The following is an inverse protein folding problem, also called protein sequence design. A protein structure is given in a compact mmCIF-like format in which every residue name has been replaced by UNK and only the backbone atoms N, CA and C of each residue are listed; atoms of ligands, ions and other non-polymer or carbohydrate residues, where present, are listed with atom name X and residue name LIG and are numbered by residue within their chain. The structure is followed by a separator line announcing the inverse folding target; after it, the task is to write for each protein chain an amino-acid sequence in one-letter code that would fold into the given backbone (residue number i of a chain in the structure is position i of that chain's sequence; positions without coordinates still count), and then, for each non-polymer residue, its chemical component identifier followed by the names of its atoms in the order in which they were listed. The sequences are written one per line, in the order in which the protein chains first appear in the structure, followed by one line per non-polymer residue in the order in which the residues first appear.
data_IF_780553346459
#
_entry.id   IF_780553346459
#
_cell.length_a   1.000
_cell.length_b   1.000
_cell.length_c   1.000
_cell.angle_alpha   90.00
_cell.angle_beta   90.00
_cell.angle_gamma   90.00
#
_symmetry.space_group_name_H-M   'P 1'
#
loop_
_entity.id
_entity.type
_entity.pdbx_description
1 polymer ?
#
# COMPACT_ATOMS: atom_id res chain seq x y z
N UNK A 1 -34.05 -54.21 29.17
CA UNK A 1 -33.00 -54.50 28.50
C UNK A 1 -31.95 -53.10 27.70
N UNK A 2 -30.54 -53.02 27.87
CA UNK A 2 -30.06 -51.40 27.47
C UNK A 2 -30.64 -51.42 25.72
N UNK A 3 -30.71 -50.49 25.52
CA UNK A 3 -31.05 -49.87 23.90
C UNK A 3 -29.05 -48.95 24.00
N UNK A 4 -28.44 -49.58 23.05
CA UNK A 4 -27.08 -49.34 22.53
C UNK A 4 -27.43 -48.00 21.33
N UNK A 5 -26.86 -46.94 21.83
CA UNK A 5 -27.02 -45.51 20.87
C UNK A 5 -25.72 -45.99 20.09
N UNK A 6 -25.75 -45.66 18.75
CA UNK A 6 -24.27 -45.76 18.14
C UNK A 6 -23.57 -44.34 18.03
N UNK A 7 -22.56 -44.07 18.19
CA UNK A 7 -21.47 -43.27 18.31
C UNK A 7 -21.63 -42.74 16.80
N UNK A 8 -21.30 -41.04 17.04
CA UNK A 8 -21.16 -40.22 15.67
C UNK A 8 -20.09 -40.68 14.74
N UNK A 9 -20.34 -41.73 13.27
CA UNK A 9 -19.62 -41.84 12.44
C UNK A 9 -18.69 -40.69 12.28
N UNK A 10 -17.00 -40.67 12.00
CA UNK A 10 -16.47 -39.32 11.79
C UNK A 10 -16.03 -39.80 10.04
N UNK A 11 -17.25 -38.96 9.20
CA UNK A 11 -17.16 -38.91 7.96
C UNK A 11 -15.90 -38.22 7.50
N UNK A 12 -14.94 -38.99 6.59
CA UNK A 12 -13.73 -38.10 5.70
C UNK A 12 -14.53 -36.98 4.82
N UNK A 13 -14.25 -35.95 5.60
CA UNK A 13 -14.01 -34.88 4.64
C UNK A 13 -13.48 -35.13 3.74
N UNK A 14 -14.20 -35.79 2.62
CA UNK A 14 -13.53 -35.18 1.26
C UNK A 14 -14.45 -34.07 0.64
N UNK A 15 -13.78 -33.20 0.48
CA UNK A 15 -14.26 -32.01 -0.19
C UNK A 15 -12.81 -31.16 -0.48
N UNK A 16 -11.93 -31.37 -1.01
CA UNK A 16 -10.98 -30.68 -2.07
C UNK A 16 -10.96 -31.10 -2.92
N UNK A 17 -11.71 -30.69 -3.88
CA UNK A 17 -12.10 -30.96 -5.83
C UNK A 17 -10.57 -30.02 -5.90
N UNK A 18 -9.67 -30.60 -6.78
CA UNK A 18 -8.51 -30.07 -7.86
C UNK A 18 -8.49 -28.33 -8.25
N UNK A 19 -8.88 -27.58 -7.40
CA UNK A 19 -8.85 -26.14 -7.12
C UNK A 19 -7.85 -25.70 -6.54
N UNK A 20 -7.11 -26.62 -5.82
CA UNK A 20 -6.00 -25.89 -4.74
C UNK A 20 -4.51 -26.70 -5.54
N UNK A 21 -4.64 -27.36 -6.32
CA UNK A 21 -2.92 -27.20 -6.86
C UNK A 21 -2.65 -26.08 -8.08
N UNK A 22 -3.72 -25.49 -8.33
CA UNK A 22 -3.36 -24.26 -9.13
C UNK A 22 -3.24 -23.19 -8.47
N UNK A 23 -3.49 -23.21 -6.94
CA UNK A 23 -3.30 -22.03 -6.09
C UNK A 23 -1.96 -22.30 -5.54
N UNK A 24 -0.96 -22.95 -5.24
CA UNK A 24 0.06 -23.58 -4.81
C UNK A 24 0.67 -23.43 -6.53
N UNK A 25 0.54 -23.38 -7.49
CA UNK A 25 1.54 -23.19 -8.53
C UNK A 25 1.63 -21.76 -8.93
N UNK A 26 0.89 -20.82 -8.55
CA UNK A 26 0.74 -19.49 -8.13
C UNK A 26 1.64 -19.01 -7.31
N UNK A 27 1.89 -19.80 -6.02
CA UNK A 27 2.85 -18.89 -5.36
C UNK A 27 4.47 -19.55 -5.35
N UNK A 28 4.89 -19.89 -6.65
CA UNK A 28 6.46 -20.02 -6.91
C UNK A 28 6.77 -18.91 -7.71
N UNK A 29 5.69 -18.00 -7.94
CA UNK A 29 6.04 -16.52 -8.68
C UNK A 29 6.60 -15.46 -7.93
N UNK A 30 8.04 -15.63 -7.64
CA UNK A 30 9.07 -14.26 -7.06
C UNK A 30 8.75 -14.08 -6.12
N UNK A 31 8.67 -15.13 -5.02
CA UNK A 31 8.60 -14.29 -3.40
C UNK A 31 9.69 -13.28 -2.53
N UNK A 32 10.71 -13.43 -3.63
CA UNK A 32 11.95 -12.29 -3.45
C UNK A 32 12.16 -11.23 -4.16
N UNK A 33 10.64 -11.20 -4.68
CA UNK A 33 10.44 -10.00 -5.95
C UNK A 33 9.51 -9.07 -5.35
N UNK A 34 8.45 -9.50 -4.61
CA UNK A 34 7.10 -9.37 -4.16
C UNK A 34 7.47 -8.30 -2.84
N UNK A 35 8.70 -8.22 -1.82
CA UNK A 35 8.77 -7.62 -0.68
C UNK A 35 9.24 -6.52 -1.12
N UNK A 36 10.40 -6.01 -2.25
CA UNK A 36 10.50 -4.82 -2.68
C UNK A 36 9.41 -4.20 -3.20
N UNK A 37 8.53 -4.53 -4.40
CA UNK A 37 7.54 -4.38 -4.67
C UNK A 37 6.55 -3.77 -3.51
N UNK A 38 6.17 -4.28 -2.95
CA UNK A 38 5.21 -4.27 -1.58
C UNK A 38 5.75 -3.19 -0.99
N UNK A 39 6.70 -3.02 -0.54
CA UNK A 39 7.60 -1.88 0.33
C UNK A 39 7.33 -0.75 -0.70
N UNK A 40 7.46 -0.42 -1.86
CA UNK A 40 7.60 0.77 -2.58
C UNK A 40 6.19 1.05 -2.45
N UNK A 41 5.24 0.18 -2.82
CA UNK A 41 3.60 0.48 -2.63
C UNK A 41 3.34 1.08 -0.96
N UNK A 42 3.51 0.20 -0.45
CA UNK A 42 3.28 0.76 0.98
C UNK A 42 3.68 2.39 1.28
N UNK A 43 5.04 2.51 1.06
CA UNK A 43 5.41 3.27 1.19
C UNK A 43 4.89 4.91 -0.18
N UNK A 44 4.38 4.80 -1.32
CA UNK A 44 3.14 5.24 -2.29
C UNK A 44 2.37 5.04 -1.18
N UNK A 45 1.40 4.34 -0.78
CA UNK A 45 0.17 4.39 -0.08
C UNK A 45 0.19 5.29 0.89
N UNK A 46 1.09 5.34 1.58
CA UNK A 46 1.74 6.27 3.07
C UNK A 46 1.64 7.93 2.86
N UNK A 47 2.40 7.93 1.74
CA UNK A 47 2.49 9.13 1.12
C UNK A 47 1.40 10.22 0.77
N UNK A 48 0.90 8.98 -0.23
CA UNK A 48 -0.54 9.68 -0.65
C UNK A 48 -1.90 9.98 0.43
N UNK A 49 -1.75 9.09 1.31
CA UNK A 49 -2.82 9.46 2.57
C UNK A 49 -2.38 10.71 3.16
N UNK A 50 -0.86 11.41 3.33
CA UNK A 50 -0.35 12.21 4.28
C UNK A 50 -0.41 13.78 3.47
N UNK A 51 -0.13 13.55 2.16
CA UNK A 51 -0.59 14.57 1.04
C UNK A 51 -1.87 14.88 0.78
N UNK A 52 -2.91 14.21 0.81
CA UNK A 52 -3.98 13.79 0.68
C UNK A 52 -4.66 14.88 1.85
N UNK A 53 -4.19 14.74 3.28
CA UNK A 53 -4.52 15.09 4.82
C UNK A 53 -4.26 16.61 4.34
N UNK A 54 -2.86 17.01 4.29
CA UNK A 54 -2.26 18.56 3.71
C UNK A 54 -2.95 18.94 3.06
N UNK A 55 -3.41 19.01 1.85
CA UNK A 55 -4.47 19.30 0.79
C UNK A 55 -5.58 20.03 1.66
N UNK A 56 -6.22 18.58 2.14
CA UNK A 56 -7.96 19.26 2.49
C UNK A 56 -7.44 20.40 3.61
N UNK A 57 -6.42 20.10 4.56
CA UNK A 57 -6.41 21.12 5.81
C UNK A 57 -5.58 22.34 5.40
N UNK A 58 -5.30 22.87 3.96
CA UNK A 58 -5.18 23.80 3.38
C UNK A 58 -6.02 24.43 3.01
N UNK A 59 -7.04 23.85 2.81
CA UNK A 59 -8.47 24.24 1.76
C UNK A 59 -9.08 25.09 3.10
N UNK A 60 -8.54 24.94 4.42
CA UNK A 60 -9.58 26.02 5.80
C UNK A 60 -8.85 26.33 6.53
N UNK A 61 -7.41 26.22 6.54
CA UNK A 61 -6.36 26.53 6.94
C UNK A 61 -5.64 28.17 6.57
N UNK A 62 -5.39 29.42 7.78
CA UNK A 62 -4.42 30.03 7.69
C UNK A 62 -3.12 29.25 7.45
N UNK A 63 -2.66 30.41 6.15
CA UNK A 63 -1.31 30.01 6.30
C UNK A 63 -0.22 29.42 7.41
N UNK A 64 0.44 28.53 7.47
CA UNK A 64 1.29 28.11 8.68
C UNK A 64 2.83 28.79 8.34
N UNK A 65 3.19 29.48 9.88
CA UNK A 65 4.60 29.25 9.66
C UNK A 65 5.76 28.93 9.37
N UNK A 66 5.70 27.28 9.75
CA UNK A 66 6.33 26.79 9.26
C UNK A 66 6.15 25.51 8.15
N UNK A 67 6.97 25.72 6.76
CA UNK A 67 6.40 24.56 5.83
C UNK A 67 7.78 23.86 5.73
N UNK A 68 7.51 22.52 5.59
CA UNK A 68 8.37 21.69 5.45
C UNK A 68 8.09 21.47 3.72
N UNK A 69 9.21 20.07 3.40
CA UNK A 69 9.47 20.33 1.77
C UNK A 69 8.19 19.71 1.02
N UNK A 70 7.30 18.54 1.94
CA UNK A 70 5.94 18.47 1.10
C UNK A 70 4.85 19.93 1.14
N UNK A 71 4.82 20.81 2.07
CA UNK A 71 4.70 21.73 1.71
C UNK A 71 4.57 23.03 1.00
N UNK A 72 5.94 23.10 0.58
CA UNK A 72 6.76 23.64 -0.27
C UNK A 72 6.49 23.12 -1.83
N UNK A 73 6.02 21.71 -1.97
CA UNK A 73 6.12 21.33 -3.29
C UNK A 73 4.28 21.33 -3.43
N UNK A 74 3.41 21.35 -2.74
CA UNK A 74 2.37 21.94 -2.80
C UNK A 74 2.10 22.76 -3.32
N UNK A 75 2.67 23.83 -3.22
CA UNK A 75 2.50 25.12 -3.54
C UNK A 75 3.40 25.49 -4.86
N UNK A 76 4.58 24.56 -4.91
CA UNK A 76 5.32 24.91 -6.45
C UNK A 76 4.38 24.74 -7.53
N UNK A 77 4.50 25.50 -8.46
CA UNK A 77 3.88 25.07 -10.00
C UNK A 77 5.42 25.00 -10.73
N UNK A 78 4.76 24.38 -11.79
CA UNK A 78 5.81 23.68 -12.92
C UNK A 78 5.89 24.83 -14.20
N UNK A 79 6.75 24.93 -15.22
CA UNK A 79 6.96 26.12 -16.01
C UNK A 79 5.80 26.82 -16.93
N UNK A 80 4.73 25.98 -16.87
CA UNK A 80 3.17 26.47 -16.94
C UNK A 80 2.37 26.90 -15.98
N UNK A 81 2.89 27.24 -14.72
CA UNK A 81 2.38 27.90 -13.86
C UNK A 81 1.16 27.13 -13.06
N UNK A 82 1.16 25.51 -12.98
CA UNK A 82 0.40 24.53 -12.44
C UNK A 82 0.63 24.23 -11.40
N UNK A 83 -0.15 24.07 -10.57
CA UNK A 83 0.16 23.12 -8.94
C UNK A 83 0.60 21.49 -9.79
N UNK A 84 1.86 20.96 -8.96
CA UNK A 84 2.13 19.78 -9.03
C UNK A 84 1.06 19.09 -8.60
N UNK A 85 0.57 18.12 -8.93
CA UNK A 85 -0.13 17.11 -8.95
C UNK A 85 0.26 15.88 -7.82
N UNK A 86 -0.30 15.19 -7.33
CA UNK A 86 -0.35 13.85 -6.30
C UNK A 86 0.80 13.19 -6.29
N UNK A 87 0.66 13.03 -7.86
CA UNK A 87 1.63 11.47 -8.18
C UNK A 87 2.83 12.43 -8.46
N UNK A 88 3.13 13.48 -9.20
CA UNK A 88 4.62 14.08 -9.24
C UNK A 88 5.56 14.64 -7.84
N UNK A 89 4.66 14.97 -7.13
CA UNK A 89 4.85 15.51 -5.64
C UNK A 89 5.18 14.38 -4.93
N UNK A 90 4.46 12.97 -5.24
CA UNK A 90 4.98 11.59 -4.49
C UNK A 90 6.53 11.39 -5.18
N UNK A 91 6.52 11.27 -6.17
CA UNK A 91 7.73 10.82 -6.82
C UNK A 91 8.70 11.56 -6.65
N UNK A 92 8.83 12.83 -6.63
CA UNK A 92 9.66 13.71 -6.23
C UNK A 92 10.45 13.27 -4.71
N UNK A 93 9.22 13.21 -3.97
CA UNK A 93 9.37 12.71 -2.26
C UNK A 93 10.18 11.62 -2.27
N UNK A 94 10.08 10.46 -3.08
CA UNK A 94 9.99 9.36 -3.02
C UNK A 94 11.94 9.14 -4.26
N UNK A 95 11.68 10.09 -5.19
CA UNK A 95 13.33 9.99 -5.87
C UNK A 95 14.23 10.54 -4.56
N UNK A 96 13.70 11.66 -4.07
CA UNK A 96 14.86 12.30 -3.00
C UNK A 96 14.99 11.73 -1.59
N UNK A 97 14.06 10.85 -1.16
CA UNK A 97 14.05 9.37 0.00
C UNK A 97 15.14 8.65 -0.42
N UNK A 98 15.31 8.33 -1.51
CA UNK A 98 15.44 7.29 -1.65
C UNK A 98 17.18 7.87 -2.54
N UNK A 99 17.44 8.75 -3.22
CA UNK A 99 18.85 9.22 -3.53
C UNK A 99 19.19 9.42 -2.36
N UNK A 100 19.02 10.33 -0.64
CA UNK A 100 19.58 10.17 0.48
C UNK A 100 20.49 9.13 0.94
N UNK A 101 19.77 7.68 0.24
CA UNK A 101 20.12 6.70 0.68
C UNK A 101 22.12 5.86 0.13
N UNK A 102 22.09 6.45 -1.06
CA UNK A 102 22.77 6.29 -2.09
C UNK A 102 23.98 6.71 -1.78
N UNK A 103 23.91 7.99 -1.40
CA UNK A 103 25.10 8.74 -0.85
C UNK A 103 26.27 8.44 0.10
#
# INVERSE_FOLDING_TARGET
MLVKVPAPSKAPRQLLGKGSETISILMDLDTEKIGASQARKKLVDALLDILSARRAERVTAAPQAKQDMTDALIDAEDEKGQKLNDEEIINILIMYLMLAMNL
#
